data_IF_703863559577
#
_entry.id   IF_703863559577
#
_cell.length_a   1.000
_cell.length_b   1.000
_cell.length_c   1.000
_cell.angle_alpha   90.00
_cell.angle_beta   90.00
_cell.angle_gamma   90.00
#
_symmetry.space_group_name_H-M   'P 1'
#
loop_
_entity.id
_entity.type
_entity.pdbx_description
1 polymer ?
#
# COMPACT_ATOMS: atom_id res chain seq x y z
N UNK A 1 -14.68 -4.03 -13.73
CA UNK A 1 -13.02 -3.40 -13.85
C UNK A 1 -12.40 -3.18 -14.91
N UNK A 2 -12.22 -2.01 -15.25
CA UNK A 2 -11.52 -1.66 -16.80
C UNK A 2 -9.84 -2.19 -16.82
N UNK A 3 -9.77 -3.45 -17.03
CA UNK A 3 -8.41 -3.97 -17.01
C UNK A 3 -7.22 -2.87 -17.90
N UNK A 4 -7.64 -1.65 -18.84
CA UNK A 4 -6.94 -1.44 -19.59
C UNK A 4 -5.94 -0.07 -18.22
N UNK A 5 -7.27 0.39 -17.41
CA UNK A 5 -7.01 1.13 -16.38
C UNK A 5 -5.47 0.71 -15.83
N UNK A 6 -5.35 -0.72 -15.31
CA UNK A 6 -3.77 -0.86 -14.41
C UNK A 6 -2.77 -0.47 -15.81
N UNK A 7 -2.49 0.12 -15.50
CA UNK A 7 -1.22 1.09 -15.86
C UNK A 7 0.29 1.04 -15.01
N UNK A 8 0.18 1.27 -13.73
CA UNK A 8 1.26 0.95 -12.64
C UNK A 8 1.44 -0.41 -11.70
N UNK A 9 3.01 -0.51 -11.64
CA UNK A 9 3.57 -1.49 -11.17
C UNK A 9 3.04 -1.25 -9.82
N UNK A 10 2.53 -2.23 -8.59
CA UNK A 10 3.32 -1.75 -7.23
C UNK A 10 3.39 -3.23 -6.43
N UNK A 11 4.15 -2.77 -5.55
CA UNK A 11 5.01 -3.69 -5.04
C UNK A 11 4.26 -4.10 -3.80
N UNK A 12 3.57 -5.13 -3.25
CA UNK A 12 3.04 -5.22 -1.73
C UNK A 12 4.37 -5.67 -0.70
N UNK A 13 5.24 -5.63 0.17
CA UNK A 13 5.55 -5.89 1.33
C UNK A 13 4.91 -5.91 2.40
N UNK A 14 5.07 -7.14 3.35
CA UNK A 14 4.77 -7.72 4.60
C UNK A 14 6.20 -7.56 5.47
N UNK A 15 5.73 -7.31 6.60
CA UNK A 15 6.44 -6.90 7.78
C UNK A 15 6.10 -8.35 8.71
N UNK A 16 7.98 -9.50 8.40
CA UNK A 16 8.34 -10.26 8.79
C UNK A 16 9.21 -10.47 9.72
N UNK A 17 8.67 -10.89 11.38
CA UNK A 17 9.69 -11.59 12.48
C UNK A 17 10.26 -12.05 12.21
N UNK A 18 11.65 -12.25 11.50
CA UNK A 18 12.85 -13.33 11.47
C UNK A 18 13.78 -13.13 13.00
N UNK A 19 13.66 -14.55 13.40
CA UNK A 19 14.13 -15.24 14.52
C UNK A 19 15.54 -15.33 13.89
N UNK A 20 16.65 -14.24 14.53
CA UNK A 20 18.21 -14.15 14.67
C UNK A 20 18.57 -15.89 15.49
N UNK A 21 19.82 -16.44 14.79
CA UNK A 21 20.13 -17.79 15.48
C UNK A 21 20.21 -17.57 17.37
N UNK A 22 20.44 -16.29 17.29
CA UNK A 22 20.48 -16.31 19.33
C UNK A 22 19.24 -15.67 19.87
N UNK A 23 18.10 -15.82 18.93
CA UNK A 23 16.83 -16.16 19.48
C UNK A 23 16.38 -14.56 19.11
N UNK A 24 16.77 -13.03 18.55
CA UNK A 24 16.53 -12.12 18.36
C UNK A 24 15.43 -12.24 17.44
N UNK A 25 14.27 -11.18 17.48
CA UNK A 25 13.52 -11.00 17.03
C UNK A 25 13.73 -9.63 16.24
N UNK A 26 13.93 -9.65 14.85
CA UNK A 26 13.84 -8.35 13.41
C UNK A 26 12.62 -8.37 12.92
N UNK A 27 12.32 -7.17 12.55
CA UNK A 27 11.60 -6.81 11.94
C UNK A 27 12.34 -6.48 10.54
N UNK A 28 11.76 -7.73 9.73
CA UNK A 28 12.06 -7.46 8.31
C UNK A 28 10.80 -6.97 6.68
N UNK A 29 11.32 -6.42 6.00
CA UNK A 29 10.58 -5.88 5.24
C UNK A 29 10.86 -6.70 3.60
N UNK A 30 9.60 -7.98 3.73
CA UNK A 30 9.95 -9.27 2.62
C UNK A 30 8.73 -9.17 1.26
N UNK A 31 9.08 -8.59 0.13
CA UNK A 31 8.04 -8.65 -1.28
C UNK A 31 7.14 -9.95 -0.65
N UNK A 32 5.83 -9.32 -0.80
CA UNK A 32 4.87 -10.38 -0.93
C UNK A 32 4.27 -10.42 -2.13
N UNK A 33 3.81 -9.90 -2.81
CA UNK A 33 3.34 -9.60 -4.04
C UNK A 33 3.16 -8.41 -4.61
N UNK A 34 3.46 -8.80 -6.21
CA UNK A 34 4.00 -7.62 -6.73
C UNK A 34 2.40 -8.02 -7.79
N UNK A 35 1.67 -6.49 -8.39
CA UNK A 35 0.58 -6.22 -9.47
C UNK A 35 0.50 -5.40 -9.93
N UNK A 36 -0.60 -5.27 -10.76
CA UNK A 36 -0.93 -4.07 -11.65
C UNK A 36 -1.76 -3.72 -11.13
N UNK A 37 -1.79 -2.28 -10.59
CA UNK A 37 -2.90 -1.29 -10.22
C UNK A 37 -3.39 -0.22 -11.07
N UNK A 38 -4.50 0.35 -10.65
CA UNK A 38 -5.14 1.92 -11.39
C UNK A 38 -4.52 2.64 -9.95
N UNK A 39 -3.76 4.19 -10.46
CA UNK A 39 -3.78 5.19 -9.41
C UNK A 39 -5.03 5.59 -9.50
N UNK A 40 -5.40 6.45 -8.24
CA UNK A 40 -6.46 7.28 -8.31
C UNK A 40 -6.27 8.19 -7.62
N UNK A 41 -6.49 9.31 -6.71
CA UNK A 41 -6.58 10.25 -5.98
C UNK A 41 -5.31 10.85 -5.78
N UNK A 42 -4.36 11.09 -6.86
CA UNK A 42 -3.22 11.87 -6.72
C UNK A 42 -3.57 13.40 -6.37
N UNK A 43 -4.14 13.74 -5.76
CA UNK A 43 -4.70 14.93 -4.91
C UNK A 43 -3.93 15.33 -3.78
N UNK A 44 -2.92 15.56 -3.41
CA UNK A 44 -2.41 16.17 -2.49
C UNK A 44 -3.00 17.44 -1.55
N UNK A 45 -3.80 16.60 -0.30
CA UNK A 45 -4.78 18.19 -0.31
C UNK A 45 -3.18 18.19 0.91
N UNK A 46 -2.66 19.64 0.26
CA UNK A 46 -1.44 20.55 1.14
C UNK A 46 -2.07 20.94 2.62
N UNK A 47 -2.16 19.86 3.54
CA UNK A 47 -2.31 20.32 4.76
C UNK A 47 -1.05 20.90 5.52
N UNK A 48 -1.63 22.57 5.50
CA UNK A 48 -0.66 23.15 6.18
C UNK A 48 -1.05 23.22 7.71
N UNK A 49 -0.17 22.46 8.35
CA UNK A 49 -0.09 22.76 9.59
C UNK A 49 0.56 24.02 9.96
N UNK A 50 0.34 24.48 10.69
CA UNK A 50 1.38 26.22 11.07
C UNK A 50 3.09 25.48 11.36
N UNK A 51 3.60 25.87 10.22
CA UNK A 51 4.95 25.67 10.13
C UNK A 51 5.91 24.60 9.72
N UNK A 52 5.34 23.64 9.32
CA UNK A 52 5.97 22.26 8.34
C UNK A 52 4.97 21.86 7.13
N UNK A 53 5.58 21.72 6.23
CA UNK A 53 4.99 21.78 4.98
C UNK A 53 4.84 20.18 4.56
N UNK A 54 3.51 19.37 5.07
CA UNK A 54 3.72 18.50 5.02
C UNK A 54 2.95 18.13 3.66
N UNK A 55 3.94 17.16 3.19
CA UNK A 55 3.45 16.34 1.32
C UNK A 55 2.43 14.96 2.14
N UNK A 56 1.54 15.40 2.53
CA UNK A 56 0.42 14.40 3.11
C UNK A 56 -0.20 13.76 1.62
N UNK A 57 0.54 13.14 0.52
CA UNK A 57 0.25 12.93 -0.78
C UNK A 57 -0.70 11.16 -0.19
N UNK A 58 -1.98 11.70 -0.13
CA UNK A 58 -2.59 10.07 -0.16
C UNK A 58 -2.85 10.24 -1.48
N UNK A 59 -2.39 8.68 -1.57
CA UNK A 59 -2.70 7.89 -3.12
C UNK A 59 -3.24 6.63 -2.65
N UNK A 60 -4.29 6.52 -3.99
CA UNK A 60 -5.53 4.84 -3.71
C UNK A 60 -4.80 3.99 -4.78
N UNK A 61 -4.51 3.21 -4.73
CA UNK A 61 -4.25 2.17 -5.84
C UNK A 61 -5.46 1.28 -5.92
N UNK A 62 -5.93 0.90 -6.66
CA UNK A 62 -7.42 -0.20 -7.52
C UNK A 62 -6.14 -1.31 -7.67
N UNK A 63 -6.30 -2.31 -7.21
CA UNK A 63 -6.17 -3.58 -7.56
C UNK A 63 -7.28 -4.58 -8.05
N UNK A 64 -6.92 -5.64 -9.18
CA UNK A 64 -8.06 -6.45 -8.99
C UNK A 64 -7.67 -7.41 -8.00
N UNK A 65 -9.29 -8.34 -8.01
CA UNK A 65 -8.75 -9.03 -6.74
C UNK A 65 -8.42 -10.04 -6.63
N UNK A 66 -7.37 -10.47 -5.86
CA UNK A 66 -6.58 -11.49 -5.58
C UNK A 66 -6.67 -11.93 -4.34
N UNK A 67 -7.00 -13.20 -4.52
CA UNK A 67 -6.80 -14.19 -3.13
C UNK A 67 -5.78 -13.80 -1.78
N UNK A 68 -4.22 -13.75 -2.34
CA UNK A 68 -3.37 -13.24 -1.72
C UNK A 68 -3.45 -11.57 -1.28
N UNK A 69 -4.05 -10.48 -2.04
CA UNK A 69 -4.20 -9.27 -1.33
C UNK A 69 -5.24 -9.29 -0.60
N UNK A 70 -6.66 -10.20 -0.16
CA UNK A 70 -7.66 -10.61 0.76
C UNK A 70 -7.02 -10.56 2.18
N UNK A 71 -5.79 -10.87 2.42
CA UNK A 71 -5.39 -11.07 3.66
C UNK A 71 -4.56 -9.90 4.41
N UNK A 72 -4.12 -8.79 2.99
CA UNK A 72 -3.84 -7.54 3.93
C UNK A 72 -4.42 -6.62 4.97
N UNK A 73 -3.10 -6.37 5.73
CA UNK A 73 -3.17 -6.00 7.12
C UNK A 73 -2.58 -4.72 6.90
N UNK A 74 -3.66 -3.51 7.38
CA UNK A 74 -3.06 -1.93 7.14
C UNK A 74 -1.34 -2.03 8.23
N UNK A 75 -1.64 -2.82 9.22
CA UNK A 75 -0.53 -2.59 9.82
C UNK A 75 0.84 -3.44 9.61
N UNK A 76 0.56 -4.48 8.68
CA UNK A 76 1.65 -5.31 8.77
C UNK A 76 2.46 -5.44 7.13
N UNK A 77 1.24 -4.89 6.17
CA UNK A 77 1.56 -4.11 4.77
C UNK A 77 1.90 -3.02 4.49
N UNK A 78 3.09 -2.80 3.39
CA UNK A 78 2.97 -1.49 2.97
C UNK A 78 2.96 -1.78 1.70
N UNK A 79 3.17 -0.48 0.97
CA UNK A 79 3.00 -0.68 -0.67
C UNK A 79 4.18 0.29 -1.28
N UNK A 80 5.22 -0.57 -2.09
CA UNK A 80 5.82 -0.16 -2.68
C UNK A 80 5.72 0.61 -4.22
N UNK A 81 5.51 1.96 -4.59
CA UNK A 81 5.66 2.38 -6.27
C UNK A 81 6.41 3.07 -6.84
N UNK A 82 7.25 2.98 -8.10
CA UNK A 82 8.23 4.19 -8.14
C UNK A 82 9.14 4.36 -7.05
N UNK A 83 9.58 3.17 -6.49
CA UNK A 83 10.65 3.40 -5.24
C UNK A 83 10.22 4.21 -4.08
N UNK A 84 9.36 4.63 -4.15
CA UNK A 84 8.39 5.60 -2.66
C UNK A 84 7.72 4.20 -2.24
N UNK A 85 7.81 4.87 -0.88
CA UNK A 85 7.21 3.49 0.19
C UNK A 85 6.13 3.72 0.86
N UNK A 86 4.98 3.50 0.65
CA UNK A 86 3.26 4.50 1.13
C UNK A 86 2.77 2.90 2.18
N UNK A 87 2.28 3.56 3.42
CA UNK A 87 1.87 3.01 4.10
C UNK A 87 0.62 2.72 3.88
N UNK A 88 0.00 1.37 4.16
CA UNK A 88 -1.21 0.99 4.17
C UNK A 88 -2.55 1.91 4.95
N UNK A 89 -3.55 2.84 4.85
CA UNK A 89 -3.96 3.48 5.21
C UNK A 89 -5.47 2.88 5.75
N UNK A 90 -6.47 2.11 4.46
CA UNK A 90 -7.31 1.44 4.73
C UNK A 90 -7.45 0.66 3.75
N UNK A 91 -8.35 -0.42 3.93
CA UNK A 91 -8.43 -1.54 2.47
C UNK A 91 -10.20 -1.23 2.22
N UNK A 92 -10.67 -1.72 0.91
CA UNK A 92 -11.60 -1.25 0.26
C UNK A 92 -12.10 -2.04 -0.25
N UNK A 93 -13.02 -2.95 -0.23
CA UNK A 93 -13.33 -4.65 -0.45
C UNK A 93 -14.41 -3.98 -1.76
N UNK A 94 -14.55 -2.75 -2.12
CA UNK A 94 -15.53 -2.20 -3.13
C UNK A 94 -16.94 -3.17 -3.14
N UNK A 95 -17.64 -3.45 -1.54
CA UNK A 95 -19.11 -4.25 -1.58
C UNK A 95 -18.32 -5.50 -1.65
N UNK A 96 -17.49 -6.00 -1.23
CA UNK A 96 -16.84 -7.48 -0.94
C UNK A 96 -17.52 -8.13 -2.48
N UNK A 97 -17.45 -7.53 -3.65
CA UNK A 97 -18.12 -8.10 -5.01
C UNK A 97 -16.67 -8.91 -5.79
N UNK A 98 -15.61 -8.87 -5.10
CA UNK A 98 -14.35 -9.58 -5.30
C UNK A 98 -14.15 -9.54 -6.84
N UNK A 99 -14.20 -7.73 -6.96
CA UNK A 99 -13.76 -7.86 -9.02
C UNK A 99 -12.25 -7.24 -8.40
N UNK A 100 -12.42 -6.01 -7.47
CA UNK A 100 -11.06 -5.19 -7.00
C UNK A 100 -11.59 -4.73 -6.07
N UNK A 101 -10.24 -4.64 -5.17
CA UNK A 101 -9.53 -3.84 -4.06
C UNK A 101 -9.11 -2.34 -4.05
N UNK A 102 -9.40 -1.58 -3.36
CA UNK A 102 -9.30 -0.07 -3.16
C UNK A 102 -7.92 -0.22 -2.04
N UNK A 103 -7.30 0.33 -2.81
CA UNK A 103 -6.31 0.09 -1.40
C UNK A 103 -5.81 1.93 -0.82
N UNK A 104 -6.22 2.33 0.10
CA UNK A 104 -6.12 4.14 0.28
C UNK A 104 -4.56 4.12 0.95
N UNK A 105 -3.39 4.96 1.00
CA UNK A 105 -2.25 4.72 1.05
C UNK A 105 -1.48 6.06 1.61
N UNK A 106 -1.03 6.14 2.44
CA UNK A 106 -0.02 7.49 2.51
C UNK A 106 1.35 7.30 2.57
N UNK A 107 1.88 8.22 1.93
CA UNK A 107 3.52 8.13 1.63
C UNK A 107 4.12 8.52 3.39
N UNK A 108 5.27 7.30 3.08
CA UNK A 108 5.90 7.06 4.22
C UNK A 108 7.25 8.14 4.37
N UNK A 109 6.83 9.24 5.95
CA UNK A 109 7.81 10.38 5.80
C UNK A 109 9.21 9.29 6.69
N UNK A 110 10.26 10.34 5.79
CA UNK A 110 11.21 9.54 6.09
C UNK A 110 12.11 11.01 6.43
#
# INVERSE_FOLDING_TARGET
>A
MDIALLNVKITVQKNETVVDAIGNHKNNWTDYHTCFATVSGEGGSEKSVAGLIVDDSDISFTVRYCKALVGLDVTKHRVIFEGSLYNIVSIDHMNYKKKCLKLKCEKVRR
#
